data_IF_500836093047
#
_entry.id   IF_500836093047
#
_cell.length_a   1.000
_cell.length_b   1.000
_cell.length_c   1.000
_cell.angle_alpha   90.00
_cell.angle_beta   90.00
_cell.angle_gamma   90.00
#
_symmetry.space_group_name_H-M   'P 1'
#
loop_
_entity.id
_entity.type
_entity.pdbx_description
1 polymer ?
#
# COMPACT_ATOMS: atom_id res chain seq x y z
N UNK A 1 -13.35 14.34 2.80
CA UNK A 1 -12.08 14.19 3.39
C UNK A 1 -12.74 14.79 4.92
N UNK A 2 -12.66 14.47 6.08
CA UNK A 2 -12.63 15.27 6.92
C UNK A 2 -11.37 15.60 7.57
N UNK A 3 -11.03 17.06 8.45
CA UNK A 3 -9.98 17.45 8.88
C UNK A 3 -8.92 16.56 9.90
N UNK A 4 -9.71 15.86 10.52
CA UNK A 4 -9.15 14.47 11.51
C UNK A 4 -8.27 13.46 10.87
N UNK A 5 -8.95 13.35 9.22
CA UNK A 5 -8.43 12.01 8.42
C UNK A 5 -6.91 12.51 8.06
N UNK A 6 -6.57 13.53 7.70
CA UNK A 6 -5.57 14.03 7.17
C UNK A 6 -4.28 14.20 8.44
N UNK A 7 -5.21 14.16 9.14
CA UNK A 7 -3.92 14.75 10.94
C UNK A 7 -3.87 13.64 11.49
N UNK A 8 -4.31 12.19 11.02
CA UNK A 8 -4.03 10.71 11.27
C UNK A 8 -2.87 10.51 10.41
N UNK A 9 -3.27 10.97 8.87
CA UNK A 9 -1.95 10.50 7.83
C UNK A 9 -0.87 11.12 8.25
N UNK A 10 -0.85 12.55 8.86
CA UNK A 10 0.36 13.43 8.65
C UNK A 10 1.19 12.39 10.09
N UNK A 11 0.68 12.33 11.18
CA UNK A 11 0.94 11.69 12.05
C UNK A 11 1.74 10.00 11.90
N UNK A 12 1.00 9.67 11.22
CA UNK A 12 1.39 8.37 10.69
C UNK A 12 2.62 8.32 9.74
N UNK A 13 2.65 9.69 8.75
CA UNK A 13 3.72 10.03 8.83
C UNK A 13 5.11 9.72 8.63
N UNK A 14 4.84 10.78 9.83
CA UNK A 14 5.75 11.53 10.82
C UNK A 14 6.91 10.07 11.35
N UNK A 15 5.74 9.50 12.46
CA UNK A 15 6.02 8.04 12.70
C UNK A 15 6.66 7.09 12.10
N UNK A 16 5.91 6.98 10.69
CA UNK A 16 7.24 5.83 10.06
C UNK A 16 8.24 6.65 9.72
N UNK A 17 8.29 7.81 9.22
CA UNK A 17 9.86 8.31 9.29
C UNK A 17 10.42 8.16 10.19
N UNK A 18 10.50 8.74 11.39
CA UNK A 18 10.99 8.12 12.58
C UNK A 18 11.59 6.97 13.08
N UNK A 19 10.50 5.93 12.10
CA UNK A 19 10.96 4.47 12.96
C UNK A 19 11.65 4.24 11.72
N UNK A 20 11.60 4.30 10.18
CA UNK A 20 12.48 4.72 9.22
C UNK A 20 13.84 5.03 10.03
N UNK A 21 14.10 5.74 10.52
CA UNK A 21 15.18 6.52 10.99
C UNK A 21 15.93 5.91 11.93
N UNK A 22 15.51 5.66 13.18
CA UNK A 22 15.99 5.20 14.36
C UNK A 22 16.11 3.27 13.79
N UNK A 23 15.48 2.49 13.31
CA UNK A 23 15.74 1.26 13.50
C UNK A 23 16.40 0.66 11.89
N UNK A 24 16.71 1.54 11.04
CA UNK A 24 17.36 1.53 9.74
C UNK A 24 16.88 0.00 8.42
N UNK A 25 15.65 0.15 9.41
CA UNK A 25 14.89 -1.56 8.76
C UNK A 25 13.80 -0.80 8.25
N UNK A 26 13.83 -1.33 7.15
CA UNK A 26 12.67 -0.93 5.88
C UNK A 26 11.27 -1.23 6.63
N UNK A 27 10.06 -0.32 6.99
CA UNK A 27 8.87 -0.39 7.90
C UNK A 27 8.21 -1.54 7.00
N UNK A 28 8.41 -1.84 5.71
CA UNK A 28 7.84 -2.83 5.31
C UNK A 28 8.00 -4.61 5.24
N UNK A 29 9.37 -4.90 5.75
CA UNK A 29 9.91 -5.99 6.32
C UNK A 29 9.05 -6.53 7.80
N UNK A 30 8.78 -5.46 8.55
CA UNK A 30 7.96 -5.61 10.20
C UNK A 30 6.51 -5.89 10.03
N UNK A 31 5.94 -4.19 8.89
CA UNK A 31 4.58 -4.34 9.52
C UNK A 31 4.20 -5.40 8.51
N UNK A 32 4.39 -5.38 7.27
CA UNK A 32 3.17 -6.27 6.33
C UNK A 32 3.36 -7.95 7.26
N UNK A 33 3.95 -8.76 7.47
CA UNK A 33 3.86 -9.88 7.85
C UNK A 33 2.50 -9.78 9.32
N UNK A 34 2.94 -8.95 10.21
CA UNK A 34 1.82 -8.51 11.09
C UNK A 34 0.40 -8.49 10.23
N UNK A 35 -0.09 -7.32 9.60
CA UNK A 35 -1.19 -7.31 9.08
C UNK A 35 -1.81 -8.52 7.93
N UNK A 36 -0.76 -9.28 7.12
CA UNK A 36 -1.36 -10.68 6.51
C UNK A 36 -1.56 -11.58 7.82
N UNK A 37 -1.06 -11.65 9.32
CA UNK A 37 -1.32 -12.74 10.19
C UNK A 37 -2.84 -11.81 10.45
N UNK A 38 -3.03 -10.80 10.71
CA UNK A 38 -4.76 -10.44 11.20
C UNK A 38 -5.42 -11.08 10.32
N UNK A 39 -5.08 -10.90 9.25
CA UNK A 39 -6.06 -10.90 7.70
C UNK A 39 -6.19 -12.42 7.03
N UNK A 40 -5.66 -13.14 7.82
CA UNK A 40 -5.23 -14.47 7.37
C UNK A 40 -6.28 -15.48 7.26
N UNK A 41 -7.66 -15.17 8.01
CA UNK A 41 -8.74 -15.87 8.08
C UNK A 41 -9.84 -15.32 6.97
N UNK A 42 -8.91 -14.29 5.96
CA UNK A 42 -9.38 -13.83 5.09
C UNK A 42 -8.44 -13.49 3.58
N UNK A 43 -8.77 -14.69 2.52
CA UNK A 43 -7.64 -15.06 1.78
C UNK A 43 -7.99 -14.10 0.85
N UNK A 44 -9.45 -13.54 0.36
CA UNK A 44 -9.06 -13.27 -0.62
C UNK A 44 -8.66 -11.68 -0.61
N UNK A 45 -8.96 -10.95 0.84
CA UNK A 45 -8.09 -9.57 0.93
C UNK A 45 -6.78 -9.43 0.96
N UNK A 46 -6.42 -11.06 1.30
CA UNK A 46 -4.69 -10.98 1.08
C UNK A 46 -4.36 -11.04 -0.28
N UNK A 47 -4.94 -11.85 -0.95
CA UNK A 47 -4.89 -11.89 -2.32
C UNK A 47 -4.59 -10.92 -3.48
N UNK A 48 -5.98 -9.53 -2.87
CA UNK A 48 -6.13 -8.27 -3.71
C UNK A 48 -5.13 -7.45 -3.57
N UNK A 49 -4.37 -7.87 -2.04
CA UNK A 49 -3.27 -6.56 -1.71
C UNK A 49 -2.01 -7.21 -2.30
N UNK A 50 -1.66 -8.49 -2.75
CA UNK A 50 -0.83 -8.98 -3.60
C UNK A 50 -0.95 -8.71 -4.99
N UNK A 51 -2.12 -8.64 -5.43
CA UNK A 51 -2.13 -7.71 -6.60
C UNK A 51 -2.46 -6.37 -7.14
N UNK A 52 -2.32 -5.79 -5.98
CA UNK A 52 -2.32 -4.54 -6.00
C UNK A 52 -0.92 -3.80 -6.03
N UNK A 53 0.00 -4.61 -4.87
CA UNK A 53 1.42 -4.39 -4.82
C UNK A 53 1.71 -5.18 -6.15
N UNK A 54 1.59 -5.86 -7.03
CA UNK A 54 2.06 -6.43 -8.17
C UNK A 54 2.27 -5.30 -9.13
N UNK A 55 0.66 -4.92 -9.37
CA UNK A 55 0.79 -4.01 -10.28
C UNK A 55 1.12 -2.79 -10.09
N UNK A 56 1.06 -2.08 -8.55
CA UNK A 56 2.08 -1.18 -8.27
C UNK A 56 3.56 -1.34 -8.84
N UNK A 57 4.26 -2.56 -8.24
CA UNK A 57 5.97 -2.73 -8.47
C UNK A 57 5.51 -2.56 -10.31
N UNK A 58 4.54 -2.53 -10.93
CA UNK A 58 4.70 -3.30 -12.61
C UNK A 58 4.56 -1.54 -13.26
N UNK A 59 3.55 -0.81 -12.80
CA UNK A 59 3.37 0.65 -13.11
C UNK A 59 4.74 1.68 -12.54
N UNK A 60 5.32 1.21 -12.02
CA UNK A 60 6.49 2.26 -11.13
C UNK A 60 7.76 1.81 -12.30
N UNK A 61 7.69 0.47 -12.42
CA UNK A 61 9.32 0.17 -13.17
C UNK A 61 9.02 0.24 -14.38
N UNK A 62 7.49 0.12 -15.33
CA UNK A 62 7.43 0.89 -16.83
C UNK A 62 7.46 2.23 -16.98
N UNK A 63 7.08 3.34 -15.29
CA UNK A 63 7.26 4.50 -15.41
C UNK A 63 8.39 4.95 -15.31
N UNK A 64 9.35 4.29 -14.49
CA UNK A 64 11.04 4.42 -14.40
C UNK A 64 11.38 4.32 -15.57
N UNK A 65 11.23 3.69 -16.39
CA UNK A 65 12.34 3.26 -18.04
C UNK A 65 11.59 4.45 -18.81
N UNK A 66 10.42 5.39 -18.61
CA UNK A 66 10.65 6.59 -19.35
C UNK A 66 10.66 7.71 -18.38
N UNK A 67 11.08 7.63 -17.23
CA UNK A 67 11.27 9.22 -16.46
C UNK A 67 12.49 8.81 -15.40
N UNK A 68 12.83 9.33 -15.15
CA UNK A 68 14.80 9.21 -14.53
C UNK A 68 14.25 9.38 -12.89
N UNK A 69 13.64 8.04 -12.91
CA UNK A 69 13.22 7.95 -11.19
C UNK A 69 14.20 7.08 -10.27
N UNK A 70 14.95 7.39 -9.51
CA UNK A 70 16.31 6.51 -9.42
C UNK A 70 16.14 6.60 -7.45
N UNK A 71 16.61 5.54 -6.98
CA UNK A 71 16.34 5.60 -5.33
C UNK A 71 15.23 6.23 -4.62
N UNK A 72 15.33 6.69 -3.71
CA UNK A 72 14.43 7.32 -2.35
C UNK A 72 13.09 8.13 -3.42
N UNK A 73 13.10 8.29 -4.59
CA UNK A 73 11.61 8.85 -5.74
C UNK A 73 11.11 7.62 -5.66
N UNK A 74 11.51 6.43 -6.22
CA UNK A 74 10.92 5.23 -6.67
C UNK A 74 10.50 4.89 -5.58
N UNK A 75 11.04 4.45 -4.64
CA UNK A 75 10.20 4.46 -3.18
C UNK A 75 8.96 5.16 -2.56
N UNK A 76 8.97 6.18 -2.79
CA UNK A 76 8.60 7.42 -2.48
C UNK A 76 6.49 6.94 -3.67
N UNK A 77 7.35 6.85 -4.78
CA UNK A 77 6.00 6.73 -5.79
C UNK A 77 5.37 5.08 -5.98
N UNK A 78 6.33 4.40 -5.45
CA UNK A 78 5.51 2.82 -4.95
C UNK A 78 4.50 3.12 -3.67
N UNK A 79 4.72 3.86 -2.90
CA UNK A 79 3.95 4.22 -2.05
C UNK A 79 2.43 5.14 -2.68
N UNK A 80 3.04 5.84 -3.18
CA UNK A 80 1.82 6.51 -3.98
C UNK A 80 1.01 5.81 -4.79
N UNK A 81 1.26 5.11 -5.63
CA UNK A 81 0.83 4.21 -7.00
C UNK A 81 -0.21 3.23 -6.21
N UNK A 82 0.46 2.68 -4.57
CA UNK A 82 0.19 1.44 -4.05
C UNK A 82 -1.41 2.21 -3.18
N UNK A 83 -1.31 3.67 -3.02
CA UNK A 83 -2.46 4.12 -1.95
C UNK A 83 -3.31 4.22 -2.90
N UNK A 84 -2.99 5.21 -4.39
CA UNK A 84 -3.70 5.18 -5.44
C UNK A 84 -4.76 4.32 -6.41
N UNK A 85 -4.04 2.95 -6.16
CA UNK A 85 -4.39 1.22 -6.75
C UNK A 85 -5.46 1.32 -5.52
N UNK A 86 -5.09 1.15 -4.22
CA UNK A 86 -5.67 0.58 -3.47
C UNK A 86 -6.86 1.31 -2.87
N UNK A 87 -6.76 2.36 -3.39
CA UNK A 87 -8.45 3.42 -3.18
C UNK A 87 -9.38 3.14 -4.39
N UNK A 88 -8.51 2.95 -5.11
CA UNK A 88 -9.84 2.73 -6.67
C UNK A 88 -10.04 1.55 -6.37
N UNK A 89 -9.41 0.56 -6.08
CA UNK A 89 -10.24 -0.83 -6.08
C UNK A 89 -10.97 -0.94 -4.81
N UNK A 90 -10.69 -0.45 -3.52
CA UNK A 90 -11.89 -0.52 -2.86
C UNK A 90 -13.10 0.62 -2.92
N UNK A 91 -12.75 1.63 -3.85
CA UNK A 91 -14.63 2.09 -4.37
C UNK A 91 -14.64 1.47 -5.32
N UNK A 92 -14.11 0.76 -5.83
CA UNK A 92 -14.76 -0.34 -7.48
C UNK A 92 -15.19 -1.77 -6.25
N UNK A 93 -15.34 -2.18 -5.29
CA UNK A 93 -15.58 -2.73 -4.96
C UNK A 93 -17.05 -2.49 -4.01
N UNK A 94 -17.09 -1.38 -3.03
CA UNK A 94 -17.92 -1.15 -2.37
C UNK A 94 -19.07 -0.59 -3.48
N UNK A 95 -18.79 0.08 -4.73
CA UNK A 95 -19.97 0.59 -5.52
C UNK A 95 -20.49 -1.04 -6.25
N UNK A 96 -20.23 -2.01 -5.66
CA UNK A 96 -20.70 -3.35 -7.12
C UNK A 96 -21.42 -3.64 -6.21
N UNK A 97 -22.89 -4.06 -6.46
CA UNK A 97 -23.72 -4.62 -5.35
C UNK A 97 -23.53 -5.98 -5.42
N UNK A 98 -22.82 -6.81 -6.54
CA UNK A 98 -22.37 -8.26 -6.40
C UNK A 98 -21.81 -8.48 -5.45
N UNK A 99 -20.85 -7.98 -4.80
CA UNK A 99 -19.58 -8.18 -4.73
C UNK A 99 -19.61 -7.29 -3.11
N UNK A 100 -20.21 -6.37 -2.98
CA UNK A 100 -19.88 -5.42 -1.60
C UNK A 100 -20.41 -6.34 -0.24
N UNK A 101 -21.32 -7.49 -0.51
CA UNK A 101 -21.65 -8.44 0.65
C UNK A 101 -20.51 -9.43 1.38
N UNK A 102 -19.39 -9.34 0.07
CA UNK A 102 -17.90 -10.03 0.57
C UNK A 102 -16.86 -9.22 1.64
N UNK A 103 -17.76 -7.76 1.47
CA UNK A 103 -16.34 -7.17 2.41
C UNK A 103 -15.12 -7.31 2.12
N UNK A 104 -14.89 -7.15 0.59
CA UNK A 104 -13.35 -7.22 -0.40
C UNK A 104 -12.74 -6.27 -0.11
N UNK A 105 -11.69 -6.23 0.21
CA UNK A 105 -10.67 -4.90 0.55
C UNK A 105 -9.58 -4.92 0.47
N UNK A 106 -8.52 -4.11 -0.05
CA UNK A 106 -7.04 -3.61 0.24
C UNK A 106 -6.85 -4.15 1.68
N UNK A 107 -6.00 -4.31 2.07
CA UNK A 107 -5.43 -4.54 3.67
C UNK A 107 -4.29 -3.34 3.70
N UNK A 108 -5.10 -2.53 4.69
CA UNK A 108 -4.44 -1.35 4.81
C UNK A 108 -4.32 -0.07 3.75
N UNK A 109 -3.84 0.59 3.49
CA UNK A 109 -3.63 2.20 2.27
C UNK A 109 -1.83 1.69 1.93
N UNK A 110 -0.92 1.24 2.93
CA UNK A 110 0.62 1.83 2.67
C UNK A 110 1.17 0.41 2.79
N UNK A 111 0.50 -0.83 2.76
CA UNK A 111 0.59 -2.20 3.11
C UNK A 111 1.11 -2.90 1.95
N UNK A 112 0.21 -2.60 0.24
CA UNK A 112 0.12 -3.04 -0.74
C UNK A 112 1.55 -1.94 -1.59
N UNK A 113 2.15 -1.07 -0.71
CA UNK A 113 3.31 -0.18 -1.10
C UNK A 113 4.87 -0.52 -0.81
N UNK A 114 4.74 -0.96 0.56
CA UNK A 114 5.70 -1.69 1.27
C UNK A 114 5.69 -3.34 0.22
N UNK A 115 4.71 -3.86 0.30
CA UNK A 115 5.03 -4.79 -0.51
C UNK A 115 5.92 -4.71 -1.83
N UNK A 116 4.87 -4.14 -2.71
CA UNK A 116 5.86 -3.30 -4.08
C UNK A 116 7.21 -2.87 -3.61
N UNK A 117 7.48 -2.14 -2.99
CA UNK A 117 9.27 -1.83 -2.45
C UNK A 117 10.02 -3.18 -2.20
N UNK A 118 10.00 -4.25 -1.98
CA UNK A 118 10.30 -5.13 -1.73
C UNK A 118 10.43 -6.39 -3.09
N UNK A 119 9.74 -5.92 -3.91
CA UNK A 119 9.73 -6.69 -5.20
C UNK A 119 10.30 -5.82 -5.84
N UNK A 120 10.96 -4.66 -6.12
CA UNK A 120 11.77 -3.89 -6.47
C UNK A 120 13.64 -3.61 -6.65
#
# INVERSE_FOLDING_TARGET
MSEPEILVVAIGLVVSLLFTEVLGIAPGGIIVPGYLALHMQEPVKILVTFLVAYLTYFIVTVLATVTIVYGRRRTVLMILVAFLLGTLVRIGFDQSPLIAPFEIDVIGYIVPGLIAIWLD
#
